data_IF_170803028593
#
_entry.id   IF_170803028593
#
_cell.length_a   1.000
_cell.length_b   1.000
_cell.length_c   1.000
_cell.angle_alpha   90.00
_cell.angle_beta   90.00
_cell.angle_gamma   90.00
#
_symmetry.space_group_name_H-M   'P 1'
#
loop_
_entity.id
_entity.type
_entity.pdbx_description
1 polymer ?
#
# COMPACT_ATOMS: atom_id res chain seq x y z
N UNK A 1 22.48 13.24 -26.76
CA UNK A 1 21.48 12.57 -26.39
C UNK A 1 21.59 12.69 -24.93
N UNK A 2 20.74 13.15 -24.42
CA UNK A 2 20.58 12.80 -23.14
C UNK A 2 19.23 12.80 -22.48
N UNK A 3 18.01 13.18 -22.96
CA UNK A 3 17.00 13.92 -23.00
C UNK A 3 16.16 12.21 -22.89
N UNK A 4 16.47 11.08 -23.61
CA UNK A 4 15.87 9.85 -23.32
C UNK A 4 16.25 9.04 -22.48
N UNK A 5 17.07 9.12 -21.24
CA UNK A 5 16.97 8.78 -19.94
C UNK A 5 15.73 9.48 -18.96
N UNK A 6 15.44 10.42 -19.23
CA UNK A 6 14.89 11.21 -18.11
C UNK A 6 13.05 10.80 -18.49
N UNK A 7 12.82 10.57 -19.85
CA UNK A 7 11.85 10.34 -20.42
C UNK A 7 11.15 8.72 -19.52
N UNK A 8 12.37 7.65 -19.56
CA UNK A 8 11.68 7.01 -18.93
C UNK A 8 11.70 6.64 -17.30
N UNK A 9 11.43 7.90 -16.66
CA UNK A 9 11.09 7.95 -15.44
C UNK A 9 9.74 8.43 -15.27
N UNK A 10 9.29 8.79 -16.34
CA UNK A 10 7.68 9.18 -16.03
C UNK A 10 6.75 8.62 -16.22
N UNK A 11 6.77 7.53 -14.95
CA UNK A 11 6.12 6.20 -14.86
C UNK A 11 5.34 6.57 -13.37
N UNK A 12 3.70 7.04 -13.34
CA UNK A 12 2.76 7.13 -12.54
C UNK A 12 3.27 6.36 -11.36
N UNK A 13 4.05 7.04 -10.57
CA UNK A 13 4.37 5.45 -9.38
C UNK A 13 3.26 5.76 -7.87
N UNK A 14 2.89 4.81 -7.81
CA UNK A 14 1.99 4.50 -6.58
C UNK A 14 2.08 5.02 -5.53
N UNK A 15 1.37 6.26 -4.96
CA UNK A 15 1.12 7.06 -3.90
C UNK A 15 1.16 6.29 -2.54
N UNK A 16 0.81 4.77 -2.61
CA UNK A 16 0.96 3.75 -1.86
C UNK A 16 1.28 2.64 -2.15
N UNK A 17 2.11 1.78 -1.28
CA UNK A 17 2.30 0.05 -1.46
C UNK A 17 2.44 -0.29 -0.22
N UNK A 18 1.73 -1.80 -0.15
CA UNK A 18 1.00 -2.75 0.98
C UNK A 18 2.29 -4.07 0.72
N UNK A 19 2.74 -4.43 1.49
CA UNK A 19 3.07 -5.86 1.23
C UNK A 19 2.21 -6.57 1.13
N UNK A 20 2.08 -8.08 0.54
CA UNK A 20 1.28 -9.03 0.55
C UNK A 20 0.92 -9.96 1.51
N UNK A 21 1.68 -9.19 3.03
CA UNK A 21 1.21 -9.92 4.18
C UNK A 21 1.04 -9.19 5.27
N UNK A 22 1.34 -7.58 5.00
CA UNK A 22 1.10 -6.19 5.69
C UNK A 22 2.27 -5.71 6.35
N UNK A 23 3.52 -6.35 5.97
CA UNK A 23 4.60 -6.36 7.21
C UNK A 23 5.25 -5.31 7.00
N UNK A 24 5.23 -4.32 5.34
CA UNK A 24 5.51 -3.22 5.54
C UNK A 24 4.08 -2.16 4.86
N UNK A 25 4.77 -0.78 4.98
CA UNK A 25 3.66 0.18 3.93
C UNK A 25 4.69 1.01 3.52
N UNK A 26 4.76 1.46 1.96
CA UNK A 26 5.14 2.58 1.80
C UNK A 26 4.53 3.95 1.63
N UNK A 27 4.58 5.31 1.28
CA UNK A 27 3.83 6.29 1.08
C UNK A 27 4.75 7.25 0.30
N UNK A 28 4.51 7.71 -0.91
CA UNK A 28 5.11 8.50 -1.89
C UNK A 28 4.90 9.45 -0.96
N UNK A 29 6.37 10.07 -0.65
CA UNK A 29 6.18 11.85 0.06
C UNK A 29 6.82 12.65 -1.16
N UNK A 30 7.47 14.23 -1.12
CA UNK A 30 8.10 14.83 -2.06
C UNK A 30 9.40 14.70 -1.73
N UNK A 31 9.52 13.90 -0.37
CA UNK A 31 11.58 13.60 0.12
C UNK A 31 11.58 12.10 -0.40
N UNK A 32 10.68 11.08 -1.27
CA UNK A 32 11.02 9.40 -1.58
C UNK A 32 9.51 9.29 -1.09
N UNK A 33 9.75 7.56 -0.95
CA UNK A 33 9.11 6.83 -0.54
C UNK A 33 9.91 7.01 1.29
N UNK A 34 8.59 6.93 1.99
CA UNK A 34 8.11 7.01 3.48
C UNK A 34 8.01 5.68 3.60
N UNK A 35 8.75 4.62 4.82
CA UNK A 35 8.71 3.43 5.11
C UNK A 35 7.78 3.42 6.28
N UNK A 36 7.20 3.07 6.73
CA UNK A 36 5.97 2.43 8.28
C UNK A 36 7.28 2.23 8.98
N UNK A 37 8.58 1.19 8.92
CA UNK A 37 9.41 0.53 9.44
C UNK A 37 10.45 0.32 9.32
N UNK A 38 11.30 0.75 10.74
CA UNK A 38 13.29 0.85 10.23
C UNK A 38 13.62 -0.75 10.04
N UNK A 39 12.63 -1.79 9.89
CA UNK A 39 13.46 -3.17 9.74
C UNK A 39 12.69 -3.91 9.64
N UNK A 40 12.86 -5.04 8.58
CA UNK A 40 11.92 -6.25 8.59
C UNK A 40 11.49 -5.79 7.06
N UNK A 41 11.17 -6.97 6.56
CA UNK A 41 10.67 -6.60 5.16
C UNK A 41 11.47 -6.41 3.88
N UNK A 42 12.93 -5.98 4.53
CA UNK A 42 14.37 -5.74 3.78
C UNK A 42 14.36 -5.76 2.55
N UNK A 43 13.84 -7.14 2.06
CA UNK A 43 13.77 -7.46 0.09
C UNK A 43 12.49 -6.49 -0.36
N UNK A 44 11.53 -6.31 0.30
CA UNK A 44 10.33 -5.53 -0.28
C UNK A 44 11.10 -4.07 0.03
N UNK A 45 11.37 -3.75 1.05
CA UNK A 45 12.02 -2.39 1.10
C UNK A 45 12.67 -1.84 0.00
N UNK A 46 13.53 -2.85 -0.06
CA UNK A 46 14.96 -2.43 -1.12
C UNK A 46 14.02 -2.43 -2.52
N UNK A 47 13.68 -3.68 -2.51
CA UNK A 47 13.03 -3.57 -4.46
C UNK A 47 12.33 -2.29 -4.53
N UNK A 48 11.50 -1.88 -3.63
CA UNK A 48 10.84 -0.76 -3.15
C UNK A 48 11.25 0.52 -3.69
N UNK A 49 12.32 0.88 -2.82
CA UNK A 49 13.16 2.01 -2.80
C UNK A 49 13.97 1.83 -4.39
N UNK A 50 14.63 1.12 -4.89
CA UNK A 50 15.20 0.95 -5.71
C UNK A 50 14.62 0.85 -7.40
N UNK A 51 13.04 0.63 -7.17
CA UNK A 51 12.29 0.81 -8.60
C UNK A 51 12.26 2.13 -8.34
N UNK A 52 11.86 3.35 -7.23
CA UNK A 52 11.84 4.48 -7.02
C UNK A 52 13.31 5.12 -7.36
N UNK A 53 14.11 4.49 -7.66
CA UNK A 53 15.68 5.58 -7.96
C UNK A 53 16.31 6.10 -6.44
N UNK A 54 15.86 5.32 -5.62
CA UNK A 54 16.33 5.97 -4.31
C UNK A 54 16.93 4.90 -3.94
N UNK A 55 18.35 5.57 -3.17
CA UNK A 55 19.33 4.88 -3.27
C UNK A 55 19.76 4.56 -1.56
N UNK A 56 18.02 5.52 -0.41
CA UNK A 56 17.75 5.32 0.83
C UNK A 56 18.05 3.94 1.55
N UNK A 57 18.83 3.57 2.76
CA UNK A 57 18.37 2.74 3.18
C UNK A 57 16.93 2.71 3.93
N UNK A 58 16.59 1.69 3.90
CA UNK A 58 15.44 1.27 4.56
C UNK A 58 14.99 2.06 6.11
N UNK A 59 16.23 2.43 6.89
CA UNK A 59 16.03 2.98 8.34
C UNK A 59 15.97 4.59 8.11
N UNK A 60 16.30 5.05 6.96
CA UNK A 60 16.59 6.83 6.35
C UNK A 60 14.97 7.00 5.76
N UNK A 61 14.34 5.54 5.02
CA UNK A 61 13.36 6.04 4.63
C UNK A 61 12.13 5.68 5.58
N UNK A 62 12.37 5.02 6.40
CA UNK A 62 11.33 5.35 7.71
C UNK A 62 11.45 5.85 8.56
N UNK A 63 12.55 7.49 8.54
CA UNK A 63 12.63 8.45 9.26
C UNK A 63 11.53 9.75 8.84
N UNK A 64 11.29 9.30 7.04
CA UNK A 64 10.06 10.08 6.52
C UNK A 64 8.56 9.83 6.85
N UNK A 65 8.49 8.51 7.51
CA UNK A 65 6.81 8.30 7.74
C UNK A 65 6.05 8.95 8.55
N UNK A 66 6.57 9.52 9.42
CA UNK A 66 5.79 10.54 10.40
C UNK A 66 6.32 12.28 10.30
N UNK A 67 7.26 12.72 9.57
CA UNK A 67 8.01 14.16 8.99
C UNK A 67 7.89 14.38 7.77
N UNK A 68 7.64 13.57 6.76
CA UNK A 68 6.99 13.86 5.52
C UNK A 68 6.38 13.34 4.99
N UNK A 69 5.08 12.70 5.76
CA UNK A 69 3.48 12.39 5.24
C UNK A 69 2.43 13.52 5.07
N UNK A 70 3.23 15.14 4.78
CA UNK A 70 2.53 15.91 4.50
C UNK A 70 2.04 16.07 3.21
N UNK A 71 0.57 15.34 3.16
CA UNK A 71 -0.11 15.64 1.84
C UNK A 71 -1.19 14.96 1.60
N UNK A 72 -2.20 14.68 0.55
CA UNK A 72 -3.38 14.32 0.99
C UNK A 72 -3.66 12.69 0.93
N UNK A 73 -2.65 12.05 1.68
CA UNK A 73 -2.46 10.86 2.52
C UNK A 73 -2.14 10.95 3.92
N UNK A 74 -1.72 11.88 4.21
CA UNK A 74 -1.27 12.36 5.68
C UNK A 74 -2.96 11.93 6.76
N UNK A 75 -2.59 10.89 7.65
CA UNK A 75 -3.34 10.05 8.49
C UNK A 75 -4.75 9.76 7.78
N UNK A 76 -4.41 8.90 6.46
CA UNK A 76 -4.86 8.26 5.64
C UNK A 76 -4.90 6.75 6.02
N UNK A 77 -3.54 6.72 5.83
CA UNK A 77 -2.85 4.76 6.11
C UNK A 77 -2.33 4.99 7.60
N UNK A 78 -3.19 3.79 8.21
CA UNK A 78 -2.11 3.10 9.48
C UNK A 78 -1.77 2.47 9.20
N UNK A 79 -0.66 2.00 9.66
CA UNK A 79 -0.05 0.63 9.76
C UNK A 79 0.15 -0.20 11.57
N UNK A 80 -0.24 -0.88 11.46
CA UNK A 80 -0.59 -1.59 12.79
C UNK A 80 0.06 -2.57 12.73
N UNK A 81 1.93 -2.07 13.09
CA UNK A 81 2.89 -3.14 13.15
C UNK A 81 2.91 -4.05 14.97
N UNK A 82 3.15 -5.03 14.78
CA UNK A 82 3.05 -6.17 15.94
C UNK A 82 1.82 -6.31 16.68
N UNK A 83 2.36 -6.82 17.82
CA UNK A 83 0.95 -7.48 18.64
C UNK A 83 0.96 -5.90 19.50
N UNK A 84 1.70 -5.35 20.59
CA UNK A 84 0.75 -3.92 21.25
C UNK A 84 0.15 -3.53 20.92
N UNK A 85 0.71 -2.72 19.06
CA UNK A 85 -0.63 -1.44 18.08
C UNK A 85 -1.98 -2.28 17.60
N UNK A 86 -1.89 -3.47 17.61
CA UNK A 86 -3.12 -3.89 17.17
C UNK A 86 -3.87 -4.57 18.60
N UNK A 87 -3.76 -4.53 19.97
CA UNK A 87 -3.89 -4.89 21.07
C UNK A 87 -4.35 -3.62 21.42
N UNK A 88 -3.75 -2.47 20.93
CA UNK A 88 -4.27 -0.73 21.44
C UNK A 88 -5.18 -0.82 20.14
N UNK A 89 -5.67 -0.82 19.44
CA UNK A 89 -6.11 -0.39 18.41
C UNK A 89 -8.04 -0.40 19.11
N UNK A 90 -8.09 0.62 19.30
CA UNK A 90 -9.72 1.27 19.59
C UNK A 90 -10.51 1.52 17.97
N UNK A 91 -9.74 1.57 16.94
CA UNK A 91 -10.91 1.48 15.79
C UNK A 91 -10.31 3.20 14.85
N UNK A 92 -10.93 3.39 13.62
CA UNK A 92 -10.74 3.87 12.79
C UNK A 92 -11.52 4.79 12.29
N UNK A 93 -11.18 6.29 11.80
CA UNK A 93 -11.98 7.11 11.19
C UNK A 93 -12.81 7.15 9.91
N UNK A 94 -14.11 7.38 9.64
CA UNK A 94 -14.17 6.39 8.17
C UNK A 94 -13.24 6.65 6.95
N UNK A 95 -13.15 6.15 6.03
CA UNK A 95 -12.10 5.99 4.84
C UNK A 95 -10.70 6.22 5.22
N UNK A 96 -10.35 5.66 6.28
CA UNK A 96 -9.27 5.39 6.63
C UNK A 96 -8.90 3.79 6.24
N UNK A 97 -7.58 3.71 5.91
CA UNK A 97 -7.33 2.39 5.20
C UNK A 97 -6.23 1.54 6.59
N UNK A 98 -5.95 0.70 7.07
CA UNK A 98 -5.64 0.21 8.19
C UNK A 98 -5.11 -1.30 7.56
N UNK A 99 -3.35 -0.68 7.74
CA UNK A 99 -3.21 -2.17 7.48
C UNK A 99 -2.38 -2.90 8.41
N UNK A 100 -2.96 -4.12 8.27
CA UNK A 100 -1.99 -5.07 9.27
C UNK A 100 -1.11 -6.44 9.21
N UNK A 101 -0.10 -6.52 9.98
CA UNK A 101 0.87 -7.79 9.75
C UNK A 101 0.11 -9.27 10.34
N UNK A 102 -0.92 -9.22 11.10
CA UNK A 102 -1.05 -10.51 11.88
C UNK A 102 -2.75 -10.03 12.57
N UNK A 103 -3.76 -10.88 12.36
CA UNK A 103 -5.16 -10.61 12.43
C UNK A 103 -5.63 -9.94 13.90
N UNK A 104 -6.80 -8.88 13.80
CA UNK A 104 -6.96 -7.99 15.24
C UNK A 104 -7.96 -8.68 15.76
N UNK A 105 -7.61 -8.75 17.15
CA UNK A 105 -8.45 -9.36 17.95
C UNK A 105 -10.07 -8.92 17.92
N UNK A 106 -10.44 -7.63 17.78
CA UNK A 106 -11.84 -7.45 17.05
C UNK A 106 -11.70 -6.63 15.74
N UNK A 107 -12.74 -6.89 15.24
CA UNK A 107 -13.05 -6.09 14.04
C UNK A 107 -14.43 -5.73 14.57
N UNK A 108 -14.29 -4.22 15.08
CA UNK A 108 -15.31 -3.72 14.69
C UNK A 108 -15.90 -3.21 13.41
N UNK A 109 -17.22 -3.08 13.32
CA UNK A 109 -17.36 -2.84 11.92
C UNK A 109 -16.81 -1.45 11.84
N UNK A 110 -16.07 -1.04 11.26
CA UNK A 110 -15.32 -0.01 11.10
C UNK A 110 -15.59 0.46 9.29
N UNK A 111 -15.81 1.89 9.57
CA UNK A 111 -16.25 2.75 8.09
C UNK A 111 -15.03 2.92 7.52
N UNK A 112 -13.77 2.10 7.84
CA UNK A 112 -12.69 2.03 7.20
C UNK A 112 -12.12 0.72 6.43
N UNK A 113 -11.20 1.14 5.46
CA UNK A 113 -10.31 -0.08 5.29
C UNK A 113 -9.10 -1.17 6.10
N UNK A 114 -9.90 -2.15 6.50
CA UNK A 114 -8.66 -2.83 6.87
C UNK A 114 -8.23 -4.18 5.96
N UNK A 115 -6.88 -3.90 5.31
CA UNK A 115 -5.92 -4.81 4.93
C UNK A 115 -5.61 -5.97 6.25
N UNK A 116 -5.64 -7.04 5.77
CA UNK A 116 -5.22 -7.79 7.02
C UNK A 116 -4.74 -9.25 6.21
N UNK A 117 -3.72 -9.99 7.06
CA UNK A 117 -3.15 -10.95 5.91
C UNK A 117 -4.21 -11.71 5.33
N UNK A 118 -5.21 -12.15 5.99
CA UNK A 118 -6.55 -12.81 5.30
C UNK A 118 -7.17 -11.93 4.19
N UNK A 119 -7.00 -11.28 3.76
CA UNK A 119 -7.58 -10.33 2.78
C UNK A 119 -6.19 -10.26 1.91
N UNK A 120 -4.96 -9.83 1.91
CA UNK A 120 -3.68 -9.67 1.70
C UNK A 120 -3.53 -11.24 0.39
N UNK A 121 -3.75 -12.31 1.27
CA UNK A 121 -3.37 -13.97 1.10
C UNK A 121 -4.01 -13.59 -0.52
N UNK A 122 -4.95 -13.11 -0.52
CA UNK A 122 -6.25 -13.55 -1.61
C UNK A 122 -5.77 -12.56 -2.47
N UNK A 123 -5.76 -11.41 -2.36
CA UNK A 123 -5.14 -10.09 -3.43
C UNK A 123 -3.88 -10.04 -3.62
N UNK A 124 -2.61 -10.29 -2.98
CA UNK A 124 -1.60 -10.07 -3.07
C UNK A 124 -1.08 -8.67 -2.31
N UNK A 125 -0.15 -8.06 -2.84
CA UNK A 125 0.57 -6.83 -2.53
C UNK A 125 -0.86 -5.64 -3.23
N UNK A 126 -0.61 -4.90 -2.60
CA UNK A 126 -1.98 -3.26 -2.78
C UNK A 126 -1.22 -2.42 -2.87
N UNK A 127 -1.56 -1.44 -4.15
CA UNK A 127 -1.10 -0.21 -4.58
C UNK A 127 -2.10 0.90 -4.89
N UNK A 128 -2.42 1.92 -4.12
CA UNK A 128 -2.80 2.80 -4.59
C UNK A 128 -2.34 3.49 -5.27
N UNK A 129 -2.90 4.02 -6.66
CA UNK A 129 -2.41 4.90 -7.45
C UNK A 129 -3.64 6.28 -8.03
N UNK A 130 -2.68 7.45 -8.59
CA UNK A 130 -3.51 8.48 -8.70
C UNK A 130 -3.30 9.32 -7.49
N UNK A 131 -4.32 10.47 -7.85
CA UNK A 131 -4.27 11.55 -7.08
C UNK A 131 -5.62 12.13 -6.72
N UNK A 132 -5.71 12.66 -5.59
CA UNK A 132 -7.35 13.53 -5.11
C UNK A 132 -8.28 12.30 -5.25
N UNK A 133 -9.26 12.73 -5.92
CA UNK A 133 -10.44 12.07 -6.27
C UNK A 133 -10.39 10.93 -7.70
N UNK A 134 -9.20 10.64 -8.34
CA UNK A 134 -8.92 10.00 -8.92
C UNK A 134 -8.27 8.56 -8.92
N UNK A 135 -8.11 8.25 -7.27
CA UNK A 135 -7.60 7.02 -6.90
C UNK A 135 -8.11 5.69 -6.86
N UNK A 136 -7.40 4.88 -7.49
CA UNK A 136 -7.88 3.27 -7.68
C UNK A 136 -6.74 2.41 -7.21
N UNK A 137 -7.14 1.23 -6.17
CA UNK A 137 -6.76 0.22 -5.83
C UNK A 137 -6.51 -0.55 -6.50
N UNK A 138 -5.48 -0.98 -6.99
CA UNK A 138 -4.32 -1.84 -7.28
C UNK A 138 -4.36 -3.25 -6.75
N UNK A 139 -4.14 -4.12 -7.18
CA UNK A 139 -3.98 -5.67 -6.06
C UNK A 139 -2.81 -6.35 -7.81
N UNK A 140 -1.98 -7.00 -6.63
CA UNK A 140 -1.34 -7.71 -7.58
C UNK A 140 -2.17 -8.79 -8.02
N UNK A 141 -3.17 -9.61 -7.51
CA UNK A 141 -4.37 -10.19 -8.40
C UNK A 141 -5.27 -9.56 -9.45
N UNK A 142 -5.33 -8.43 -9.21
CA UNK A 142 -6.06 -7.44 -10.23
C UNK A 142 -5.04 -6.91 -11.62
N UNK A 143 -3.93 -6.84 -11.25
CA UNK A 143 -2.66 -6.45 -11.72
C UNK A 143 -2.00 -7.75 -13.06
N UNK A 144 -2.07 -8.96 -12.13
CA UNK A 144 -1.67 -10.36 -12.91
C UNK A 144 -2.82 -11.10 -13.87
N UNK A 145 -3.68 -11.05 -13.20
CA UNK A 145 -4.96 -11.63 -13.45
C UNK A 145 -5.01 -12.89 -13.04
N UNK A 146 -6.34 -13.31 -13.39
CA UNK A 146 -6.17 -15.20 -12.37
C UNK A 146 -5.84 -16.35 -13.92
N UNK A 147 -4.68 -16.58 -13.25
CA UNK A 147 -3.67 -17.21 -14.40
C UNK A 147 -3.76 -18.50 -13.90
N UNK A 148 -3.93 -19.70 -14.52
CA UNK A 148 -4.17 -21.17 -14.14
C UNK A 148 -3.06 -21.50 -13.47
N UNK A 149 -1.74 -20.83 -13.28
CA UNK A 149 -0.74 -21.09 -12.39
C UNK A 149 -0.77 -20.18 -11.05
N UNK A 150 -1.64 -18.82 -10.59
CA UNK A 150 -1.50 -18.04 -9.62
C UNK A 150 -2.31 -18.98 -8.41
N UNK A 151 -3.25 -19.86 -8.65
CA UNK A 151 -3.97 -20.22 -7.43
C UNK A 151 -4.41 -19.76 -6.34
N UNK A 152 -5.06 -18.67 -7.32
CA UNK A 152 -5.93 -17.77 -5.76
C UNK A 152 -7.06 -17.90 -5.52
N UNK A 153 -7.48 -17.99 -4.22
CA UNK A 153 -8.87 -18.08 -3.88
C UNK A 153 -9.70 -17.44 -4.24
N UNK A 154 -11.01 -17.87 -4.03
CA UNK A 154 -11.82 -17.30 -4.44
C UNK A 154 -12.34 -16.13 -3.11
N UNK A 155 -12.71 -14.80 -3.41
CA UNK A 155 -13.09 -13.85 -2.25
C UNK A 155 -13.98 -12.90 -3.17
N UNK A 156 -15.07 -12.19 -2.23
CA UNK A 156 -15.58 -10.86 -2.93
C UNK A 156 -14.91 -9.75 -2.63
N UNK A 157 -14.50 -9.22 -3.19
CA UNK A 157 -13.75 -7.76 -2.96
C UNK A 157 -14.54 -6.82 -1.65
N UNK A 158 -13.61 -6.27 -0.77
CA UNK A 158 -13.48 -5.52 0.42
C UNK A 158 -14.26 -4.55 -0.26
N UNK A 159 -15.20 -3.95 0.76
CA UNK A 159 -15.73 -2.72 0.72
C UNK A 159 -14.82 -1.39 0.90
N UNK A 160 -14.94 -0.86 -0.57
CA UNK A 160 -14.17 0.15 -0.40
C UNK A 160 -14.20 1.42 -0.29
N UNK A 161 -13.27 2.38 1.08
CA UNK A 161 -13.51 3.63 1.07
C UNK A 161 -14.21 4.51 -0.27
N UNK A 162 -15.36 5.49 0.12
CA UNK A 162 -16.53 6.08 -1.09
C UNK A 162 -15.27 6.85 -1.72
N UNK A 163 -13.85 7.65 -1.34
CA UNK A 163 -12.95 8.15 -2.33
C UNK A 163 -12.25 7.24 -3.34
N UNK A 164 -12.77 5.93 -3.26
CA UNK A 164 -11.47 5.12 -4.20
C UNK A 164 -12.64 5.19 -5.64
N UNK A 165 -12.03 5.33 -6.86
CA UNK A 165 -12.43 5.22 -8.12
C UNK A 165 -12.44 3.17 -8.03
N UNK A 166 -13.30 2.48 -8.39
CA UNK A 166 -13.76 1.32 -8.53
C UNK A 166 -12.28 1.27 -9.97
N UNK A 167 -11.60 -0.03 -9.85
CA UNK A 167 -10.76 -0.58 -10.95
C UNK A 167 -11.67 -1.58 -11.00
N UNK A 168 -12.45 -1.85 -11.51
CA UNK A 168 -12.68 -2.93 -12.55
C UNK A 168 -11.94 -3.39 -13.77
N UNK A 169 -11.20 -4.58 -13.41
CA UNK A 169 -9.52 -5.01 -14.38
C UNK A 169 -9.93 -4.77 -15.82
N UNK A 170 -10.89 -3.99 -16.13
CA UNK A 170 -10.99 -3.72 -17.65
C UNK A 170 -10.11 -2.86 -18.15
N UNK A 171 -10.23 -1.80 -16.85
CA UNK A 171 -9.46 -0.53 -17.31
C UNK A 171 -8.00 -0.16 -17.45
N UNK A 172 -7.05 -1.57 -17.17
CA UNK A 172 -5.70 -1.79 -17.77
C UNK A 172 -5.44 -2.16 -18.46
N UNK A 173 -5.49 -0.90 -19.71
CA UNK A 173 -4.25 -0.97 -20.79
C UNK A 173 -3.27 -0.26 -20.95
N UNK A 174 -2.43 -0.98 -21.47
CA UNK A 174 -0.68 -0.25 -21.35
C UNK A 174 -0.99 0.96 -21.71
#
# INVERSE_FOLDING_TARGET
ICVAFALWQVGNRPVVLIADNGGLVGVMTDTGRALSKEKGAGFVARNWLENDGDGALQQKAALRWNSDTSGWMDGRVVHLSGKRAREAFGGCAPGQIVVTNDELPTVAKSGCLILSPRLLRKTGAVAIVGHKEKVRLLTARNHTGDRMWSGWAKYAPPDLPAWFGVSDGADQKP
#
